data_IF_496383625775
#
_entry.id   IF_496383625775
#
_cell.length_a   1.000
_cell.length_b   1.000
_cell.length_c   1.000
_cell.angle_alpha   90.00
_cell.angle_beta   90.00
_cell.angle_gamma   90.00
#
_symmetry.space_group_name_H-M   'P 1'
#
loop_
_entity.id
_entity.type
_entity.pdbx_description
1 polymer ?
#
# COMPACT_ATOMS: atom_id res chain seq x y z
N UNK A 1 20.07 -6.43 -4.06
CA UNK A 1 19.69 -6.48 -3.28
C UNK A 1 18.18 -6.74 -3.38
N UNK A 2 17.53 -7.73 -3.05
CA UNK A 2 16.16 -8.16 -3.22
C UNK A 2 14.74 -7.12 -2.90
N UNK A 3 14.62 -6.65 -4.17
CA UNK A 3 13.70 -5.19 -4.27
C UNK A 3 12.53 -6.27 -3.60
N UNK A 4 12.26 -5.67 -2.47
CA UNK A 4 10.10 -5.77 -1.79
C UNK A 4 10.01 -5.23 -2.83
N UNK A 5 8.28 -6.17 -3.55
CA UNK A 5 7.38 -5.76 -4.14
C UNK A 5 7.14 -4.09 -3.55
N UNK A 6 6.96 -3.33 -4.46
CA UNK A 6 6.10 -1.84 -3.78
C UNK A 6 5.38 -1.97 -3.48
N UNK A 7 4.39 -3.15 -4.05
CA UNK A 7 3.43 -3.19 -2.62
C UNK A 7 3.63 -3.84 -1.18
N UNK A 8 4.59 -4.47 -0.99
CA UNK A 8 4.84 -4.97 0.36
C UNK A 8 5.57 -4.08 1.15
N UNK A 9 6.48 -3.12 0.68
CA UNK A 9 6.72 -1.70 0.88
C UNK A 9 5.84 -0.94 1.16
N UNK A 10 4.30 -0.16 0.66
CA UNK A 10 3.59 0.18 0.98
C UNK A 10 2.66 -0.26 1.77
N UNK A 11 2.90 -1.15 2.30
CA UNK A 11 1.77 -2.32 3.16
C UNK A 11 2.83 -1.82 4.47
N UNK A 12 4.28 -2.01 4.75
CA UNK A 12 5.30 -1.52 5.91
C UNK A 12 4.79 -0.34 6.11
N UNK A 13 4.68 0.71 5.34
CA UNK A 13 4.53 1.86 5.31
C UNK A 13 2.91 2.84 6.23
N UNK A 14 2.07 1.68 5.82
CA UNK A 14 0.90 1.90 6.19
C UNK A 14 0.85 1.25 7.82
N UNK A 15 1.06 0.23 7.68
CA UNK A 15 1.38 -0.68 9.70
C UNK A 15 2.38 0.31 10.44
N UNK A 16 3.40 1.17 9.71
CA UNK A 16 4.42 2.41 10.34
C UNK A 16 3.39 3.33 11.39
N UNK A 17 2.49 3.58 10.00
CA UNK A 17 1.74 4.59 10.31
C UNK A 17 0.25 3.83 11.48
N UNK A 18 0.35 2.73 11.98
CA UNK A 18 -0.48 2.62 13.03
C UNK A 18 -1.70 1.68 12.29
N UNK A 19 -2.02 1.32 11.12
CA UNK A 19 -2.97 0.68 10.59
C UNK A 19 -2.88 -1.12 10.77
N UNK A 20 -3.58 -1.72 11.12
CA UNK A 20 -4.08 -3.08 11.17
C UNK A 20 -3.18 -3.72 10.16
N UNK A 21 -2.62 -4.40 10.20
CA UNK A 21 -1.91 -5.53 8.88
C UNK A 21 -2.63 -6.31 7.76
N UNK A 22 -3.95 -5.96 8.26
CA UNK A 22 -4.79 -6.82 7.43
C UNK A 22 -5.61 -5.33 6.19
N UNK A 23 -6.10 -4.24 7.15
CA UNK A 23 -6.27 -3.04 6.21
C UNK A 23 -5.15 -2.45 5.86
N UNK A 24 -4.10 -2.98 6.04
CA UNK A 24 -2.86 -2.23 4.96
C UNK A 24 -2.96 -2.62 4.12
N UNK A 25 -3.21 -4.57 4.18
CA UNK A 25 -2.67 -5.47 2.81
C UNK A 25 -4.34 -5.31 2.13
N UNK A 26 -5.25 -5.07 2.94
CA UNK A 26 -6.07 -4.73 1.71
C UNK A 26 -6.45 -3.48 1.08
N UNK A 27 -5.81 -2.05 2.16
CA UNK A 27 -5.85 -0.69 1.06
C UNK A 27 -4.61 -1.02 0.38
N UNK A 28 -3.49 -1.48 0.07
CA UNK A 28 -2.90 -1.62 -0.94
C UNK A 28 -3.29 -2.30 -1.93
N UNK A 29 -3.93 -3.38 -1.94
CA UNK A 29 -4.13 -4.54 -3.25
C UNK A 29 -5.34 -4.27 -3.61
N UNK A 30 -6.19 -2.97 -3.00
CA UNK A 30 -6.83 -2.31 -3.93
C UNK A 30 -6.12 -1.11 -4.46
N UNK A 31 -5.19 -0.27 -4.04
CA UNK A 31 -4.56 0.17 -4.69
C UNK A 31 -3.83 -0.34 -5.92
N UNK A 32 -3.20 -1.48 -5.97
CA UNK A 32 -2.52 -1.96 -7.05
C UNK A 32 -3.76 -2.10 -7.88
N UNK A 33 -4.84 -2.41 -7.83
CA UNK A 33 -5.62 -3.03 -8.52
C UNK A 33 -6.22 -1.70 -9.86
N UNK A 34 -5.80 -0.60 -8.74
CA UNK A 34 -6.82 0.76 -9.42
C UNK A 34 -5.99 1.31 -9.99
N UNK A 35 -4.46 1.77 -9.80
CA UNK A 35 -2.93 2.26 -10.33
C UNK A 35 -2.16 1.03 -11.19
N UNK A 36 -2.43 0.11 -11.02
CA UNK A 36 -1.69 -1.22 -12.37
C UNK A 36 -0.38 -1.50 -11.59
N UNK A 37 0.06 -2.29 -11.94
CA UNK A 37 1.51 -3.56 -11.37
C UNK A 37 3.09 -2.39 -11.57
N UNK A 38 2.56 -1.39 -12.43
CA UNK A 38 3.85 -0.14 -12.76
C UNK A 38 3.71 0.78 -11.56
N UNK A 39 2.94 0.99 -10.79
CA UNK A 39 2.42 2.17 -9.80
C UNK A 39 3.59 2.39 -8.80
N UNK A 40 4.07 3.22 -8.77
CA UNK A 40 5.13 3.57 -7.87
C UNK A 40 4.92 3.42 -6.12
N UNK A 41 6.00 3.37 -5.26
CA UNK A 41 5.53 3.40 -3.94
C UNK A 41 4.81 4.20 -3.17
N UNK A 42 4.59 5.87 -3.62
CA UNK A 42 4.03 6.95 -3.29
C UNK A 42 2.97 6.58 -3.69
N UNK A 43 2.63 6.77 -4.76
CA UNK A 43 1.11 6.77 -5.68
C UNK A 43 0.31 5.26 -4.63
N UNK A 44 1.01 4.43 -4.58
CA UNK A 44 0.21 3.22 -3.89
C UNK A 44 -0.03 3.52 -2.52
N UNK A 45 0.76 4.43 -1.77
CA UNK A 45 0.46 4.60 0.00
C UNK A 45 -0.35 5.50 0.02
N UNK A 46 -0.41 6.67 -1.11
CA UNK A 46 -1.70 7.79 -1.37
C UNK A 46 -3.08 7.04 -1.36
N UNK A 47 -3.06 6.67 -2.40
CA UNK A 47 -4.56 5.39 -3.00
C UNK A 47 -5.00 4.71 -1.56
N UNK A 48 -3.99 3.85 -1.05
CA UNK A 48 -4.21 3.02 -0.23
C UNK A 48 -4.33 3.96 1.69
N UNK A 49 -3.62 4.76 1.63
CA UNK A 49 -3.68 5.65 2.84
C UNK A 49 -5.94 6.13 2.98
N UNK A 50 -5.82 6.94 1.95
CA UNK A 50 -7.33 7.40 1.80
C UNK A 50 -8.06 5.99 1.92
N UNK A 51 -7.66 5.13 1.37
CA UNK A 51 -8.84 4.45 2.16
C UNK A 51 -8.75 3.40 3.17
N UNK A 52 -7.65 3.26 3.80
CA UNK A 52 -7.81 3.10 4.70
C UNK A 52 -8.48 3.99 5.52
N UNK A 53 -8.17 5.28 6.14
CA UNK A 53 -8.65 6.26 6.55
C UNK A 53 -9.94 6.59 6.18
N UNK A 54 -10.61 6.87 5.62
CA UNK A 54 -11.97 7.08 5.27
C UNK A 54 -12.74 5.70 5.49
#
# INVERSE_FOLDING_TARGET
VPAGSVSADAISALQNLGFKPATASMAVAAAVKELGDDAGLNDLVRVALKRAAG
#
